data_IF_509274453274
#
_entry.id   IF_509274453274
#
_cell.length_a   1.000
_cell.length_b   1.000
_cell.length_c   1.000
_cell.angle_alpha   90.00
_cell.angle_beta   90.00
_cell.angle_gamma   90.00
#
_symmetry.space_group_name_H-M   'P 1'
#
loop_
_entity.id
_entity.type
_entity.pdbx_description
1 polymer ?
#
# COMPACT_ATOMS: atom_id res chain seq x y z
N UNK A 1 8.19 -0.83 11.81
CA UNK A 1 7.91 -1.33 9.84
C UNK A 1 8.35 -2.39 10.11
N UNK A 2 6.82 -3.35 9.46
CA UNK A 2 7.32 -4.28 8.89
C UNK A 2 7.85 -4.66 7.57
N UNK A 3 8.80 -5.57 6.92
CA UNK A 3 9.12 -6.54 6.23
C UNK A 3 8.19 -5.50 4.33
N UNK A 4 7.14 -5.79 4.70
CA UNK A 4 5.72 -5.13 3.60
C UNK A 4 5.75 -3.68 3.12
N UNK A 5 5.77 -3.05 4.53
CA UNK A 5 6.02 -1.97 4.80
C UNK A 5 7.43 -1.36 4.01
N UNK A 6 8.48 -1.82 4.05
CA UNK A 6 9.66 -1.67 3.70
C UNK A 6 9.67 -1.88 2.15
N UNK A 7 9.02 -3.04 2.23
CA UNK A 7 8.60 -3.33 0.45
C UNK A 7 7.71 -2.31 -0.59
N UNK A 8 6.94 -1.53 0.35
CA UNK A 8 6.20 -0.42 -0.44
C UNK A 8 7.16 0.39 -0.73
N UNK A 9 7.69 1.34 0.28
CA UNK A 9 8.68 2.34 0.37
C UNK A 9 9.65 1.91 -0.50
N UNK A 10 10.62 0.75 -0.69
CA UNK A 10 11.36 0.75 -1.90
C UNK A 10 10.82 0.49 -3.13
N UNK A 11 9.92 -0.20 -3.23
CA UNK A 11 9.03 0.05 -4.67
C UNK A 11 8.87 1.46 -5.42
N UNK A 12 8.41 2.52 -4.41
CA UNK A 12 8.03 3.70 -4.84
C UNK A 12 9.67 4.53 -5.19
N UNK A 13 10.62 4.00 -4.48
CA UNK A 13 11.60 4.18 -5.00
C UNK A 13 12.61 3.98 -6.44
N UNK A 14 12.27 2.60 -6.29
CA UNK A 14 12.47 2.18 -8.08
C UNK A 14 11.05 2.49 -8.57
N UNK A 15 10.36 2.94 -8.83
CA UNK A 15 9.38 3.64 -9.46
C UNK A 15 9.61 4.46 -9.96
N UNK A 16 9.94 5.86 -9.20
CA UNK A 16 10.07 7.00 -9.61
C UNK A 16 11.63 7.45 -10.16
N UNK A 17 12.56 6.42 -10.04
CA UNK A 17 13.57 5.97 -10.41
C UNK A 17 14.09 5.49 -11.82
N UNK A 18 13.35 4.36 -12.00
CA UNK A 18 13.26 4.22 -13.49
C UNK A 18 11.38 3.90 -14.11
N UNK A 19 12.20 5.15 -15.17
CA UNK A 19 10.39 5.70 -16.28
C UNK A 19 9.73 4.28 -16.79
N UNK A 20 10.02 3.35 -16.70
CA UNK A 20 9.73 1.74 -17.63
C UNK A 20 9.33 0.86 -15.79
N UNK A 21 9.64 1.14 -14.97
CA UNK A 21 9.00 0.75 -13.63
C UNK A 21 7.58 0.69 -13.09
N UNK A 22 6.76 -0.17 -14.14
CA UNK A 22 5.66 -0.34 -13.19
C UNK A 22 5.52 -0.47 -11.38
N UNK A 23 4.19 0.15 -11.12
CA UNK A 23 3.80 -0.50 -9.53
C UNK A 23 4.28 -2.10 -9.54
N UNK A 24 4.14 -2.59 -10.16
CA UNK A 24 3.56 -4.46 -10.43
C UNK A 24 4.80 -5.07 -10.22
N UNK A 25 5.71 -3.96 -11.15
CA UNK A 25 7.10 -4.69 -11.08
C UNK A 25 8.13 -4.27 -10.23
N UNK A 26 8.21 -3.07 -9.82
CA UNK A 26 8.39 -2.60 -8.50
C UNK A 26 8.29 -3.02 -7.19
N UNK A 27 6.66 -3.17 -7.28
CA UNK A 27 6.47 -4.52 -5.95
C UNK A 27 7.30 -5.87 -6.01
N UNK A 28 7.35 -6.27 -7.11
CA UNK A 28 7.54 -7.56 -7.12
C UNK A 28 9.34 -7.56 -7.04
N UNK A 29 10.05 -6.67 -7.59
CA UNK A 29 11.56 -7.05 -7.36
C UNK A 29 11.51 -6.29 -6.11
N UNK A 30 11.17 -5.37 -5.10
CA UNK A 30 11.15 -5.26 -4.17
C UNK A 30 11.15 -6.31 -2.95
N UNK A 31 9.86 -6.99 -3.11
CA UNK A 31 9.21 -8.25 -2.55
C UNK A 31 10.52 -9.34 -2.61
N UNK A 32 11.14 -9.43 -3.47
CA UNK A 32 12.39 -10.77 -3.77
C UNK A 32 13.34 -10.32 -3.40
N UNK A 33 14.06 -8.86 -3.13
CA UNK A 33 15.41 -8.71 -2.63
C UNK A 33 14.76 -8.67 -1.43
N UNK A 34 13.89 -8.63 -0.82
CA UNK A 34 13.17 -8.20 0.67
C UNK A 34 13.23 -9.86 1.25
N UNK A 35 12.46 -10.73 0.96
CA UNK A 35 12.24 -12.26 1.14
C UNK A 35 12.75 -13.19 0.24
N UNK A 36 13.60 -13.17 -0.62
CA UNK A 36 14.02 -13.96 -1.64
C UNK A 36 13.12 -14.38 -2.54
N UNK A 37 13.62 -14.36 -4.22
CA UNK A 37 12.71 -14.92 -4.86
C UNK A 37 11.82 -15.94 -4.76
N UNK A 38 10.97 -16.39 -5.58
CA UNK A 38 10.04 -17.16 -5.50
C UNK A 38 9.44 -18.24 -3.91
N UNK A 39 9.55 -16.91 -3.00
CA UNK A 39 8.54 -17.40 -1.86
C UNK A 39 7.32 -17.02 -1.46
N UNK A 40 6.67 -17.72 -0.29
CA UNK A 40 5.45 -17.63 -0.29
C UNK A 40 5.25 -16.36 -0.05
N UNK A 41 6.52 -16.08 1.01
CA UNK A 41 6.70 -14.27 1.88
C UNK A 41 6.24 -13.17 -0.04
N UNK A 42 7.20 -12.81 -0.95
CA UNK A 42 7.73 -12.32 -2.00
C UNK A 42 5.87 -12.51 -2.84
N UNK A 43 5.06 -13.59 -2.80
CA UNK A 43 4.29 -14.19 -3.86
C UNK A 43 2.45 -13.49 -2.78
N UNK A 44 2.71 -13.19 -1.76
CA UNK A 44 1.88 -12.35 -0.81
C UNK A 44 0.86 -11.59 -1.27
N UNK A 45 -0.65 -12.21 -1.69
CA UNK A 45 -1.33 -11.44 -2.13
C UNK A 45 -1.98 -9.99 -1.57
N UNK A 46 -1.95 -10.48 -0.04
CA UNK A 46 -2.37 -9.13 0.63
C UNK A 46 -2.39 -8.03 0.43
N UNK A 47 -0.87 -7.90 0.87
CA UNK A 47 0.01 -6.66 1.08
C UNK A 47 -0.10 -6.26 -0.41
N UNK A 48 0.14 -6.93 -1.83
CA UNK A 48 0.12 -6.40 -3.03
C UNK A 48 -0.90 -5.82 -3.46
N UNK A 49 -1.96 -6.03 -3.02
CA UNK A 49 -3.36 -5.64 -4.00
C UNK A 49 -3.81 -4.50 -2.94
N UNK A 50 -3.03 -4.18 -2.18
CA UNK A 50 -3.32 -2.67 -0.60
C UNK A 50 -2.25 -1.77 -1.57
N UNK A 51 -0.97 -2.40 -1.80
CA UNK A 51 0.08 -1.23 -2.34
C UNK A 51 -0.64 -1.23 -4.02
N UNK A 52 -1.15 -2.06 -4.52
CA UNK A 52 -1.34 -1.81 -6.25
C UNK A 52 -2.74 -0.84 -5.96
N UNK A 53 -3.53 -1.00 -5.48
CA UNK A 53 -4.64 -0.28 -4.73
C UNK A 53 -4.20 0.39 -4.96
N UNK A 54 -3.52 1.37 -3.83
CA UNK A 54 -3.46 2.54 -3.48
C UNK A 54 -2.50 3.36 -5.16
N UNK A 55 -1.95 2.56 -5.57
CA UNK A 55 -0.95 3.12 -6.96
C UNK A 55 -2.30 3.41 -7.91
N UNK A 56 -2.51 2.43 -7.75
CA UNK A 56 -3.93 2.59 -8.79
C UNK A 56 -5.24 3.94 -9.20
N UNK A 57 -5.70 4.07 -7.92
CA UNK A 57 -6.10 5.18 -6.97
C UNK A 57 -5.18 6.53 -6.89
N UNK A 58 -4.06 6.75 -7.62
CA UNK A 58 -3.26 7.64 -7.68
C UNK A 58 -2.70 8.52 -6.15
N UNK A 59 -3.00 7.73 -5.15
CA UNK A 59 -2.56 7.92 -3.89
C UNK A 59 -1.24 8.34 -3.47
N UNK A 60 -0.35 7.81 -4.60
CA UNK A 60 1.23 8.09 -4.20
C UNK A 60 1.61 8.66 -4.97
N UNK A 61 2.16 9.48 -4.18
CA UNK A 61 3.36 10.43 -4.78
C UNK A 61 4.07 10.31 -6.18
N UNK A 62 3.99 10.69 -7.36
CA UNK A 62 5.01 10.61 -8.28
C UNK A 62 4.48 9.57 -8.92
N UNK A 63 3.25 8.78 -8.61
CA UNK A 63 2.60 7.65 -9.41
C UNK A 63 1.24 8.49 -10.01
N UNK A 64 0.99 8.28 -10.88
CA UNK A 64 -0.67 8.47 -11.59
C UNK A 64 -1.47 7.79 -11.62
N UNK A 65 -2.51 7.88 -11.56
CA UNK A 65 -3.77 6.67 -11.53
C UNK A 65 -3.35 6.01 -13.01
N UNK A 66 -4.33 4.94 -12.40
CA UNK A 66 -4.03 3.80 -13.76
C UNK A 66 -4.40 2.36 -13.19
N UNK A 67 -4.31 1.74 -13.90
CA UNK A 67 -4.67 0.05 -14.07
C UNK A 67 -3.27 -0.91 -13.62
N UNK A 68 -2.95 -1.21 -12.66
CA UNK A 68 -1.77 -1.85 -12.25
C UNK A 68 -1.97 -3.54 -12.12
N UNK A 69 -2.66 -3.51 -11.37
CA UNK A 69 -3.48 -5.00 -11.09
C UNK A 69 -4.36 -5.44 -12.14
N UNK A 70 -3.92 -7.00 -11.74
CA UNK A 70 -4.71 -7.98 -13.12
C UNK A 70 -6.43 -8.08 -12.35
N UNK A 71 -6.64 -7.71 -11.33
CA UNK A 71 -7.68 -7.98 -10.42
C UNK A 71 -8.31 -6.48 -9.95
N UNK A 72 -9.24 -5.65 -10.89
CA UNK A 72 -9.50 -4.27 -10.71
C UNK A 72 -10.07 -3.99 -9.32
N UNK A 73 -10.65 -5.48 -8.89
CA UNK A 73 -11.88 -4.87 -7.74
C UNK A 73 -11.87 -6.18 -6.46
N UNK A 74 -10.14 -5.94 -5.99
CA UNK A 74 -9.79 -6.63 -4.65
C UNK A 74 -10.15 -6.00 -3.29
N UNK A 75 -10.65 -6.57 -2.51
CA UNK A 75 -11.11 -5.96 -1.04
C UNK A 75 -10.20 -5.42 -0.27
N UNK A 76 -8.87 -5.47 -0.63
CA UNK A 76 -7.52 -5.00 -0.12
C UNK A 76 -7.09 -3.95 -0.55
N UNK A 77 -7.31 -3.97 -1.98
CA UNK A 77 -7.69 -2.39 -2.56
C UNK A 77 -8.34 -1.50 -1.71
N UNK A 78 -9.62 -1.74 -1.50
CA UNK A 78 -10.65 -0.82 -0.59
C UNK A 78 -10.51 -0.70 0.41
N UNK A 79 -9.79 -1.57 1.12
CA UNK A 79 -9.11 -1.77 2.71
C UNK A 79 -8.15 -0.92 2.60
N UNK A 80 -7.05 -0.80 2.09
CA UNK A 80 -6.38 0.25 2.08
C UNK A 80 -6.27 2.00 1.57
N UNK A 81 -7.53 2.12 0.54
CA UNK A 81 -8.50 3.25 0.22
C UNK A 81 -9.12 4.08 1.73
N UNK A 82 -9.71 3.01 1.87
CA UNK A 82 -10.57 3.50 3.22
C UNK A 82 -9.72 3.78 4.63
N UNK A 83 -8.52 3.24 4.68
CA UNK A 83 -7.20 3.31 5.71
C UNK A 83 -6.56 4.63 5.42
N UNK A 84 -6.26 5.34 4.15
CA UNK A 84 -5.44 6.37 3.81
C UNK A 84 -6.70 7.68 4.04
N UNK A 85 -8.36 7.15 3.74
CA UNK A 85 -9.46 8.31 3.89
C UNK A 85 -9.35 8.67 5.16
N UNK A 86 -9.30 7.01 6.45
CA UNK A 86 -9.47 7.30 7.61
C UNK A 86 -7.85 8.18 8.36
N UNK A 87 -7.09 8.27 7.88
CA UNK A 87 -5.62 8.94 8.65
C UNK A 87 -5.61 10.15 7.79
N UNK A 88 -6.49 10.61 6.50
CA UNK A 88 -6.80 11.73 6.68
C UNK A 88 -7.26 12.72 6.70
N UNK A 89 -8.46 11.80 7.40
CA UNK A 89 -9.49 12.57 8.53
C UNK A 89 -8.95 12.56 9.92
N UNK A 90 -8.10 11.85 10.56
CA UNK A 90 -7.65 11.88 11.87
C UNK A 90 -6.43 10.78 12.02
N UNK A 91 -5.08 12.17 11.94
CA UNK A 91 -3.63 11.20 11.36
C UNK A 91 -2.94 10.67 12.79
N UNK A 92 -3.44 10.86 13.92
CA UNK A 92 -3.47 10.23 15.26
C UNK A 92 -3.42 8.65 15.05
N UNK A 93 -4.75 8.10 14.05
CA UNK A 93 -4.31 6.04 13.63
C UNK A 93 -3.07 5.93 13.28
N UNK A 94 -2.47 6.64 12.71
CA UNK A 94 -1.04 6.48 12.18
C UNK A 94 0.29 5.82 13.57
N UNK A 95 -0.56 6.22 14.39
CA UNK A 95 0.30 5.36 15.79
C UNK A 95 0.27 4.24 16.46
N UNK A 96 -1.49 3.69 15.68
CA UNK A 96 -1.96 2.44 16.59
C UNK A 96 -2.41 1.47 15.12
N UNK A 97 -1.55 1.04 15.06
CA UNK A 97 -2.37 -0.16 13.40
C UNK A 97 -3.45 -1.03 14.00
N UNK A 98 -3.38 -1.52 14.93
CA UNK A 98 -4.77 -2.13 15.44
C UNK A 98 -5.65 -1.69 15.56
N UNK A 99 -6.06 -0.45 15.81
CA UNK A 99 -6.94 0.70 15.99
C UNK A 99 -7.30 1.09 14.79
N UNK A 100 -6.55 1.78 13.74
CA UNK A 100 -6.48 1.78 12.48
C UNK A 100 -7.48 0.80 11.61
N UNK A 101 -6.99 -0.45 11.98
CA UNK A 101 -7.20 -1.65 10.94
C UNK A 101 -9.27 -1.92 11.96
N UNK A 102 -9.43 -1.74 13.33
CA UNK A 102 -10.51 -2.19 13.51
C UNK A 102 -11.62 -0.97 12.89
N UNK A 103 -10.91 0.16 12.99
CA UNK A 103 -12.06 1.32 11.76
C UNK A 103 -12.21 1.19 10.33
N UNK A 104 -11.13 0.56 9.71
CA UNK A 104 -11.58 0.20 8.55
C UNK A 104 -12.20 -1.18 8.21
N UNK A 105 -12.09 -2.29 9.35
CA UNK A 105 -13.18 -3.18 9.30
C UNK A 105 -14.62 -2.73 10.06
N UNK A 106 -14.61 -1.96 10.08
CA UNK A 106 -16.09 -1.12 11.06
C UNK A 106 -16.53 -2.46 12.19
N UNK A 107 -15.56 -2.58 13.23
CA UNK A 107 -15.41 -3.59 14.57
C UNK A 107 -15.44 -5.21 13.60
N UNK A 108 -15.85 -6.01 12.47
CA UNK A 108 -15.34 -7.19 12.12
C UNK A 108 -14.37 -7.70 12.73
N UNK A 109 -14.37 -8.88 13.45
CA UNK A 109 -13.46 -9.86 13.74
C UNK A 109 -12.20 -10.51 12.31
N UNK A 110 -11.78 -9.57 11.67
CA UNK A 110 -10.60 -10.03 10.84
C UNK A 110 -9.54 -9.53 10.91
N UNK A 111 -8.48 -10.60 11.17
CA UNK A 111 -6.45 -9.84 11.25
C UNK A 111 -6.50 -8.81 10.44
N UNK A 112 -5.27 -8.14 10.34
CA UNK A 112 -4.54 -7.79 9.30
C UNK A 112 -3.40 -8.70 8.67
N UNK A 113 -3.48 -8.93 7.34
CA UNK A 113 -3.00 -9.67 6.66
C UNK A 113 -1.51 -8.51 6.07
N UNK A 114 -1.21 -7.80 6.73
CA UNK A 114 0.09 -7.12 6.65
C UNK A 114 -0.70 -5.94 5.28
N UNK A 115 -2.02 -5.54 5.07
CA UNK A 115 -2.15 -4.41 4.47
C UNK A 115 -1.77 -3.13 5.08
N UNK A 116 -1.99 -2.96 6.52
CA UNK A 116 -1.75 -2.08 7.30
C UNK A 116 -0.26 -1.38 7.29
N UNK A 117 0.70 -2.70 7.35
CA UNK A 117 2.40 -2.60 7.11
C UNK A 117 2.78 -1.45 6.07
N UNK A 118 1.59 -2.02 4.96
CA UNK A 118 1.82 -1.54 3.51
C UNK A 118 1.27 0.51 3.67
N UNK A 119 0.04 0.65 4.43
CA UNK A 119 -0.32 1.92 4.18
C UNK A 119 0.18 2.68 5.30
N UNK A 120 0.60 2.21 6.17
CA UNK A 120 1.37 3.14 7.60
C UNK A 120 3.10 3.56 7.73
N UNK A 121 3.27 2.50 6.39
CA UNK A 121 5.50 2.82 6.07
C UNK A 121 4.67 4.16 5.03
N UNK A 122 3.98 3.72 4.11
CA UNK A 122 3.58 5.03 2.95
C UNK A 122 3.42 6.23 3.46
N UNK A 123 2.28 6.65 4.36
CA UNK A 123 1.78 7.79 5.32
C UNK A 123 3.16 7.94 5.97
N UNK A 124 3.90 7.13 7.14
CA UNK A 124 4.50 7.84 6.97
C UNK A 124 5.87 8.43 6.69
N UNK A 125 6.26 8.17 5.38
CA UNK A 125 7.06 8.82 4.80
C UNK A 125 6.92 9.81 3.89
N UNK A 126 5.09 10.00 4.07
CA UNK A 126 4.96 11.47 3.13
C UNK A 126 4.81 10.85 1.50
N UNK A 127 4.99 9.40 1.33
CA UNK A 127 4.25 8.77 0.07
C UNK A 127 2.77 8.73 -0.65
N UNK A 128 2.14 9.46 0.38
CA UNK A 128 0.84 9.27 -0.21
C UNK A 128 0.43 10.77 0.11
N UNK A 129 -0.54 11.18 -1.06
CA UNK A 129 -1.11 12.29 -1.62
C UNK A 129 -1.79 13.00 -0.53
N UNK A 130 -1.93 13.98 0.58
CA UNK A 130 -2.15 14.33 1.39
C UNK A 130 -3.67 15.00 1.22
N UNK A 131 -3.62 15.83 0.13
CA UNK A 131 -4.44 16.30 -0.63
C UNK A 131 -5.23 15.51 -2.10
N UNK A 132 -6.71 15.66 -1.97
CA UNK A 132 -7.16 15.39 -2.85
C UNK A 132 -7.42 16.09 -4.13
N UNK A 133 -6.23 15.96 -5.27
CA UNK A 133 -5.56 17.24 -6.36
C UNK A 133 -7.65 17.01 -6.79
N UNK A 134 -8.26 17.88 -7.08
CA UNK A 134 -9.60 18.52 -7.44
C UNK A 134 -9.10 18.59 -8.85
N UNK A 135 -8.97 17.38 -10.36
CA UNK A 135 -9.04 17.62 -11.70
C UNK A 135 -10.29 18.36 -12.54
#
# INVERSE_FOLDING_TARGET
>A
MGKYGLAAVEAVSLIMDKPDCTPLKGWNQSTSEIYGENTNSQRKGCPKNAFLGLCEAGLITGISKGNYAYKSHSLNKMYALEAVRLLRKNSVLANDKNRLWKEVMKGQGKSHNSQMDVVLALWNKGLIVQEERQE
#
